data_IF_794876396626
#
_entry.id   IF_794876396626
#
_cell.length_a   1.000
_cell.length_b   1.000
_cell.length_c   1.000
_cell.angle_alpha   90.00
_cell.angle_beta   90.00
_cell.angle_gamma   90.00
#
_symmetry.space_group_name_H-M   'P 1'
#
loop_
_entity.id
_entity.type
_entity.pdbx_description
1 polymer ?
#
# COMPACT_ATOMS: atom_id res chain seq x y z
N UNK A 1 -0.01 27.45 -4.99
CA UNK A 1 -1.20 26.32 -4.76
C UNK A 1 -1.30 26.68 -3.41
N UNK A 2 -2.76 27.33 -2.75
CA UNK A 2 -2.27 27.50 -1.53
C UNK A 2 -3.09 26.80 -0.10
N UNK A 3 -2.02 26.56 0.63
CA UNK A 3 -2.65 25.47 1.71
C UNK A 3 -4.10 26.08 2.59
N UNK A 4 -5.21 25.43 2.12
CA UNK A 4 -6.54 25.37 2.59
C UNK A 4 -6.57 25.13 4.22
N UNK A 5 -5.06 24.35 4.94
CA UNK A 5 -4.89 23.90 5.95
C UNK A 5 -3.30 24.46 6.90
N UNK A 6 -3.14 24.97 7.66
CA UNK A 6 -2.59 26.01 8.56
C UNK A 6 -1.27 24.10 8.31
N UNK A 7 -0.32 25.06 8.84
CA UNK A 7 1.19 23.83 8.95
C UNK A 7 0.90 22.96 9.84
N UNK A 8 0.78 23.03 11.21
CA UNK A 8 0.52 22.34 12.36
C UNK A 8 -0.87 21.46 12.17
N UNK A 9 -2.07 21.74 11.54
CA UNK A 9 -2.91 20.98 11.03
C UNK A 9 -2.42 20.48 9.89
N UNK A 10 -1.64 20.54 8.80
CA UNK A 10 -1.35 19.59 7.80
C UNK A 10 -0.39 18.68 8.65
N UNK A 11 0.45 18.88 9.48
CA UNK A 11 1.33 18.48 10.53
C UNK A 11 0.23 17.10 11.44
N UNK A 12 0.01 17.30 12.22
CA UNK A 12 -1.08 16.45 12.23
C UNK A 12 -1.98 15.59 12.23
N UNK A 13 -2.37 15.76 10.49
CA UNK A 13 -3.45 14.77 9.43
C UNK A 13 -2.20 14.01 9.21
N UNK A 14 -0.64 14.62 9.25
CA UNK A 14 -0.07 13.61 8.08
C UNK A 14 0.95 12.61 9.57
N UNK A 15 0.68 13.21 11.19
CA UNK A 15 1.10 12.35 11.68
C UNK A 15 0.13 11.22 12.15
N UNK A 16 -1.29 11.39 12.09
CA UNK A 16 -2.11 10.36 11.59
C UNK A 16 -2.03 9.06 10.74
N UNK A 17 -1.18 9.24 9.38
CA UNK A 17 -1.52 8.73 8.14
C UNK A 17 -0.24 7.82 8.66
N UNK A 18 -0.34 6.46 8.90
CA UNK A 18 0.53 5.26 9.71
C UNK A 18 0.86 5.10 8.28
N UNK A 19 2.48 4.54 7.77
CA UNK A 19 3.08 3.98 6.73
C UNK A 19 2.75 2.84 6.39
N UNK A 20 2.12 2.04 7.43
CA UNK A 20 1.82 0.47 6.94
C UNK A 20 0.59 0.01 7.63
N UNK A 21 -0.25 -0.64 7.18
CA UNK A 21 -1.60 -0.94 7.85
C UNK A 21 -2.51 0.08 7.74
N UNK A 22 -2.49 1.16 6.62
CA UNK A 22 -3.38 1.64 6.05
C UNK A 22 -4.79 1.18 6.05
N UNK A 23 -6.03 1.92 5.94
CA UNK A 23 -7.00 1.55 5.85
C UNK A 23 -7.53 1.06 4.24
N UNK A 24 -6.60 1.54 3.38
CA UNK A 24 -6.59 1.63 1.99
C UNK A 24 -5.59 -0.21 2.05
N UNK A 25 -4.90 0.00 2.59
CA UNK A 25 -4.33 -1.82 2.55
C UNK A 25 -4.77 -2.35 2.76
N UNK A 26 -5.76 -2.27 4.15
CA UNK A 26 -6.52 -3.15 4.57
C UNK A 26 -7.37 -3.77 4.54
N UNK A 27 -8.34 -3.14 3.56
CA UNK A 27 -9.48 -3.15 2.18
C UNK A 27 -8.62 -4.05 1.65
N UNK A 28 -7.66 -3.75 0.69
CA UNK A 28 -7.28 -4.79 -0.41
C UNK A 28 -6.87 -5.99 -0.06
N UNK A 29 -6.14 -6.13 1.14
CA UNK A 29 -5.82 -7.32 1.74
C UNK A 29 -7.08 -8.22 2.25
N UNK A 30 -8.51 -7.47 2.59
CA UNK A 30 -9.67 -8.01 2.84
C UNK A 30 -10.22 -8.59 1.45
N UNK A 31 -10.20 -7.10 0.17
CA UNK A 31 -10.76 -8.24 -0.62
C UNK A 31 -10.21 -9.22 -1.92
N UNK A 32 -8.91 -9.07 -1.69
CA UNK A 32 -8.36 -9.97 -2.22
C UNK A 32 -8.40 -11.35 -1.38
N UNK A 33 -8.26 -11.59 -0.09
CA UNK A 33 -8.70 -12.73 1.03
C UNK A 33 -10.10 -13.08 0.37
N UNK A 34 -10.65 -12.37 0.11
CA UNK A 34 -12.44 -12.28 -0.01
C UNK A 34 -12.81 -13.12 -1.45
N UNK A 35 -11.61 -13.14 -2.28
CA UNK A 35 -11.60 -13.51 -3.59
C UNK A 35 -10.81 -14.46 -3.76
N UNK A 36 -10.16 -14.97 -2.55
CA UNK A 36 -9.71 -16.41 -2.49
C UNK A 36 -7.93 -16.19 -3.40
N UNK A 37 -7.86 -15.25 -3.73
CA UNK A 37 -6.85 -14.82 -4.43
C UNK A 37 -5.59 -15.50 -3.44
N UNK A 38 -4.35 -15.78 -3.18
CA UNK A 38 -3.00 -16.00 -2.76
C UNK A 38 -1.90 -14.36 -2.89
N UNK A 39 -1.65 -14.08 -2.48
CA UNK A 39 -0.77 -13.19 -2.05
C UNK A 39 -0.03 -12.97 -1.46
N UNK A 40 1.55 -12.09 -1.35
CA UNK A 40 2.46 -12.12 -0.79
C UNK A 40 2.90 -10.60 -0.23
N UNK A 41 3.28 -10.43 0.88
CA UNK A 41 2.68 -8.80 1.24
C UNK A 41 4.66 -8.62 1.38
N UNK A 42 4.88 -7.16 1.35
CA UNK A 42 6.22 -6.51 1.14
C UNK A 42 7.47 -7.54 0.92
N UNK A 43 7.70 -8.21 -0.62
CA UNK A 43 8.54 -8.59 -1.14
C UNK A 43 9.78 -7.76 -1.12
N UNK A 44 10.63 -8.12 -0.54
CA UNK A 44 12.12 -7.08 -0.53
C UNK A 44 13.17 -7.40 -1.59
N UNK A 45 12.59 -9.26 -2.01
CA UNK A 45 13.79 -9.50 -3.12
C UNK A 45 13.02 -8.59 -4.75
N UNK A 46 12.47 -8.13 -5.00
CA UNK A 46 11.57 -7.57 -5.97
C UNK A 46 12.29 -6.09 -6.28
N UNK A 47 12.61 -5.94 -7.25
CA UNK A 47 13.20 -4.49 -7.71
C UNK A 47 11.98 -3.56 -7.42
N UNK A 48 12.16 -2.14 -7.18
CA UNK A 48 10.79 -1.25 -6.26
C UNK A 48 10.45 -1.60 -4.98
N UNK A 49 10.08 -2.75 -4.44
CA UNK A 49 9.81 -2.90 -2.51
C UNK A 49 8.64 -2.66 -2.79
N UNK A 50 7.52 -3.58 -3.55
CA UNK A 50 6.34 -3.62 -3.82
C UNK A 50 5.44 -4.32 -2.39
N UNK A 51 4.75 -3.42 -1.84
CA UNK A 51 3.91 -3.72 -0.82
C UNK A 51 2.72 -5.00 -0.80
N UNK A 52 2.31 -5.67 -2.17
CA UNK A 52 1.42 -6.64 -2.59
C UNK A 52 1.79 -7.38 -3.43
N UNK A 53 2.46 -8.60 -3.60
CA UNK A 53 2.41 -9.68 -4.59
C UNK A 53 1.76 -10.34 -5.15
N UNK A 54 1.13 -10.60 -5.82
CA UNK A 54 0.22 -12.13 -6.66
C UNK A 54 1.12 -12.68 -7.55
N UNK A 55 1.96 -14.20 -7.17
CA UNK A 55 1.92 -15.30 -8.09
C UNK A 55 1.29 -15.06 -8.94
N UNK A 56 2.24 -14.47 -10.60
CA UNK A 56 1.26 -14.63 -12.23
C UNK A 56 1.56 -15.77 -12.87
N UNK A 57 0.19 -16.36 -13.38
CA UNK A 57 0.38 -17.60 -13.93
C UNK A 57 1.45 -17.74 -15.30
N UNK A 58 1.83 -17.00 -15.61
CA UNK A 58 3.16 -17.06 -16.24
C UNK A 58 4.24 -16.49 -16.85
N UNK A 59 4.10 -15.49 -16.59
CA UNK A 59 5.84 -14.63 -16.99
C UNK A 59 5.62 -13.13 -16.40
N UNK A 60 4.85 -12.91 -15.21
CA UNK A 60 5.38 -11.80 -14.00
C UNK A 60 4.21 -11.85 -13.23
N UNK A 61 5.15 -11.47 -12.01
CA UNK A 61 4.64 -10.91 -10.87
C UNK A 61 3.36 -9.68 -11.03
N UNK A 62 2.52 -9.62 -10.40
CA UNK A 62 1.33 -8.53 -10.67
C UNK A 62 1.98 -8.18 -9.21
N UNK A 63 2.68 -6.84 -8.98
CA UNK A 63 2.70 -6.02 -8.38
C UNK A 63 1.84 -4.89 -7.78
N UNK A 64 1.61 -4.19 -6.74
CA UNK A 64 0.96 -3.77 -6.71
C UNK A 64 1.27 -2.42 -4.96
N UNK A 65 1.59 -1.60 -5.19
CA UNK A 65 1.90 -0.37 -4.00
C UNK A 65 0.74 0.41 -3.70
N UNK A 66 0.53 0.26 -2.33
CA UNK A 66 -0.70 0.74 -1.65
C UNK A 66 -0.18 1.48 -0.36
N UNK A 67 0.95 2.41 -0.56
CA UNK A 67 1.23 3.28 0.13
C UNK A 67 2.38 3.95 -0.39
N UNK A 68 2.16 5.48 -0.27
CA UNK A 68 3.24 6.44 -0.07
C UNK A 68 4.76 5.92 0.61
N UNK A 69 5.07 4.87 -0.29
CA UNK A 69 6.73 4.20 0.68
C UNK A 69 7.78 4.57 -0.43
N UNK A 70 8.23 5.78 -0.12
CA UNK A 70 9.43 5.94 -0.86
C UNK A 70 10.93 5.18 -0.02
#
# INVERSE_FOLDING_TARGET
MADIVSREKRSRMMAGIRAKGTKPEMLVRRALFAEGFRFRLHRRDLPGGPDIVMPGTGTADIRVKIGLSG
#
